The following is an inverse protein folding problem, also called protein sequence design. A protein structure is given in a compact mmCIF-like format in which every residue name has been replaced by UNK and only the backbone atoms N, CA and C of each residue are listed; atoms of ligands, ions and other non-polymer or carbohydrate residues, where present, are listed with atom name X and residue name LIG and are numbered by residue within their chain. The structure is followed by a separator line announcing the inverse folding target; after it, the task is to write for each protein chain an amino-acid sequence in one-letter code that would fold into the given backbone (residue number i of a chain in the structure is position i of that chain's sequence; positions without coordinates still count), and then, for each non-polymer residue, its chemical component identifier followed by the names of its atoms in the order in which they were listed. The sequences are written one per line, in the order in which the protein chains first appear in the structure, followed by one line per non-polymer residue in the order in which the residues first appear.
data_IF_721293906118
#
_entry.id   IF_721293906118
#
_cell.length_a   1.000
_cell.length_b   1.000
_cell.length_c   1.000
_cell.angle_alpha   90.00
_cell.angle_beta   90.00
_cell.angle_gamma   90.00
#
_symmetry.space_group_name_H-M   'P 1'
#
loop_
_entity.id
_entity.type
_entity.pdbx_description
1 polymer ?
#
# COMPACT_ATOMS: atom_id res chain seq x y z
N UNK A 1 -33.82 -5.30 -9.24
CA UNK A 1 -31.79 -5.36 -9.87
C UNK A 1 -30.66 -4.66 -8.91
N UNK A 2 -30.15 -5.46 -8.85
CA UNK A 2 -29.04 -5.14 -8.19
C UNK A 2 -27.65 -4.84 -9.05
N UNK A 3 -27.71 -3.56 -8.79
CA UNK A 3 -26.11 -3.14 -10.46
C UNK A 3 -25.02 -3.41 -9.62
N UNK A 4 -24.29 -4.41 -10.51
CA UNK A 4 -23.15 -5.13 -10.04
C UNK A 4 -21.60 -4.47 -10.57
N UNK A 5 -21.41 -3.76 -9.24
CA UNK A 5 -20.51 -3.02 -10.04
C UNK A 5 -19.11 -4.04 -9.95
N UNK A 6 -18.07 -3.70 -11.32
CA UNK A 6 -17.49 -4.63 -11.15
C UNK A 6 -16.00 -4.12 -10.70
N UNK A 7 -15.14 -4.74 -9.79
CA UNK A 7 -14.00 -4.04 -9.07
C UNK A 7 -13.03 -5.32 -9.67
N UNK A 8 -12.02 -3.89 -10.17
CA UNK A 8 -10.31 -4.79 -10.74
C UNK A 8 -9.43 -4.37 -9.79
N UNK A 9 -8.36 -4.81 -9.21
CA UNK A 9 -7.40 -4.92 -8.45
C UNK A 9 -6.00 -4.98 -9.18
N UNK A 10 -5.04 -3.91 -9.89
CA UNK A 10 -3.89 -4.07 -10.55
C UNK A 10 -2.37 -3.60 -9.19
N UNK A 11 -1.51 -4.63 -9.23
CA UNK A 11 -0.17 -4.09 -8.17
C UNK A 11 0.74 -4.25 -9.27
N UNK A 12 1.53 -3.50 -9.00
CA UNK A 12 2.99 -2.79 -9.92
C UNK A 12 3.50 -4.15 -9.62
N UNK A 13 4.61 -4.77 -10.35
CA UNK A 13 5.42 -5.50 -10.26
C UNK A 13 6.55 -5.21 -9.26
N UNK A 14 7.19 -3.65 -9.04
CA UNK A 14 8.23 -3.28 -7.82
C UNK A 14 6.92 -3.48 -6.15
N UNK A 15 5.97 -3.09 -6.62
CA UNK A 15 5.37 -3.55 -4.82
C UNK A 15 5.04 -4.74 -4.76
N UNK A 16 4.42 -5.77 -5.73
CA UNK A 16 4.50 -6.97 -5.29
C UNK A 16 6.20 -8.06 -4.61
N UNK A 17 6.97 -7.22 -5.77
CA UNK A 17 8.43 -7.60 -5.19
C UNK A 17 9.06 -7.01 -3.96
N UNK A 18 8.65 -6.03 -3.08
CA UNK A 18 8.77 -5.45 -1.79
C UNK A 18 8.11 -6.23 -0.94
N UNK A 19 6.50 -6.68 -0.93
CA UNK A 19 6.46 -7.16 -0.48
C UNK A 19 7.03 -8.80 -0.28
N UNK A 20 7.52 -9.51 -1.26
CA UNK A 20 7.84 -10.74 -1.21
C UNK A 20 9.00 -10.63 -1.26
N UNK A 21 10.23 -9.46 -0.84
CA UNK A 21 11.27 -9.54 -0.01
C UNK A 21 11.42 -9.32 1.16
N UNK A 22 9.99 -8.55 1.49
CA UNK A 22 10.02 -8.54 3.32
C UNK A 22 9.67 -9.74 3.51
N UNK A 23 8.67 -11.00 3.28
CA UNK A 23 8.50 -11.80 3.68
C UNK A 23 9.34 -12.84 3.47
N UNK A 24 10.11 -12.92 2.66
CA UNK A 24 11.21 -13.37 2.10
C UNK A 24 12.99 -13.35 3.67
N UNK A 25 12.91 -11.86 3.89
CA UNK A 25 13.68 -11.64 4.86
C UNK A 25 13.63 -11.78 6.08
N UNK A 26 12.18 -11.95 6.36
CA UNK A 26 11.57 -12.68 8.08
C UNK A 26 10.82 -13.67 7.52
N UNK A 27 11.28 -14.66 7.07
CA UNK A 27 10.66 -15.87 6.80
C UNK A 27 10.31 -16.51 8.02
N UNK A 28 10.47 -16.42 9.24
CA UNK A 28 9.83 -16.72 10.63
C UNK A 28 9.16 -16.15 11.03
N UNK A 29 9.13 -14.54 11.05
CA UNK A 29 7.93 -14.16 11.66
C UNK A 29 6.72 -13.27 11.06
N UNK A 30 5.96 -12.70 11.38
CA UNK A 30 4.68 -12.23 10.45
C UNK A 30 5.03 -10.86 10.02
N UNK A 31 4.94 -10.37 8.78
CA UNK A 31 5.58 -9.20 8.31
C UNK A 31 4.07 -8.53 8.09
N UNK A 32 4.01 -7.16 8.13
CA UNK A 32 3.66 -5.96 8.06
C UNK A 32 3.49 -4.71 7.29
N UNK A 33 2.57 -4.15 6.42
CA UNK A 33 3.19 -3.09 5.47
C UNK A 33 1.75 -2.47 5.12
N UNK A 34 1.92 -1.32 4.49
CA UNK A 34 0.84 -0.64 3.55
C UNK A 34 1.34 -0.42 1.94
N UNK A 35 -0.25 -0.77 1.19
CA UNK A 35 0.06 -0.58 -0.03
C UNK A 35 -0.05 0.79 -0.26
N UNK A 36 0.31 0.97 -1.05
CA UNK A 36 -0.14 2.89 -2.06
C UNK A 36 -0.62 2.59 -3.56
N UNK A 37 -1.69 3.28 -3.40
CA UNK A 37 -2.26 2.97 -5.31
C UNK A 37 -3.12 4.50 -5.06
N UNK A 38 -3.85 4.15 -6.36
CA UNK A 38 -5.07 4.85 -6.59
C UNK A 38 -6.44 4.07 -6.73
N UNK A 39 -7.46 5.02 -6.44
CA UNK A 39 -8.60 4.15 -6.61
C UNK A 39 -9.38 4.92 -7.77
N UNK A 40 -9.55 4.14 -8.74
CA UNK A 40 -10.49 5.02 -10.10
C UNK A 40 -11.75 3.98 -10.06
N UNK A 41 -12.94 5.70 -10.09
CA UNK A 41 -14.27 4.55 -9.74
C UNK A 41 -15.28 5.13 -10.27
N UNK A 42 -15.97 4.77 -11.23
CA UNK A 42 -17.42 5.28 -12.26
C UNK A 42 -18.62 4.80 -11.62
N UNK A 43 -19.38 4.81 -12.27
CA UNK A 43 -20.91 4.25 -11.80
C UNK A 43 -21.18 3.13 -12.02
N UNK A 44 -20.11 2.57 -13.07
CA UNK A 44 -20.62 0.72 -13.66
C UNK A 44 -19.33 -0.11 -13.17
N UNK A 45 -18.06 0.72 -12.60
CA UNK A 45 -16.80 0.07 -12.29
C UNK A 45 -15.76 0.42 -11.49
N UNK A 46 -15.13 -0.13 -10.77
CA UNK A 46 -14.12 0.08 -9.31
C UNK A 46 -12.80 -0.65 -9.96
N UNK A 47 -11.73 -0.02 -9.73
CA UNK A 47 -10.75 -0.17 -10.51
C UNK A 47 -9.29 0.20 -9.45
N UNK A 48 -8.47 -0.38 -8.30
CA UNK A 48 -7.71 0.12 -7.54
C UNK A 48 -6.60 -0.35 -8.08
N UNK A 49 -5.10 0.43 -8.25
CA UNK A 49 -4.03 0.61 -9.31
C UNK A 49 -3.05 0.74 -7.64
N UNK A 50 -2.33 -0.38 -7.33
CA UNK A 50 -1.60 -0.30 -6.35
C UNK A 50 0.09 0.13 -6.98
N UNK A 51 0.18 0.90 -6.80
CA UNK A 51 1.39 1.68 -7.41
C UNK A 51 2.83 1.27 -6.35
N UNK A 52 3.05 1.35 -5.46
CA UNK A 52 4.08 0.75 -4.21
C UNK A 52 3.86 0.21 -3.38
N UNK A 53 4.69 -0.34 -2.42
CA UNK A 53 4.54 -1.26 -0.93
C UNK A 53 5.68 -0.62 -0.08
N UNK A 54 5.13 -0.53 1.18
CA UNK A 54 6.21 -0.08 2.27
C UNK A 54 5.96 -0.98 3.33
N UNK A 55 6.98 -1.82 3.20
CA UNK A 55 7.59 -3.23 3.93
C UNK A 55 7.55 -2.19 5.68
N UNK A 56 6.67 -2.24 6.83
CA UNK A 56 6.97 -1.65 8.13
C UNK A 56 7.59 -2.03 9.31
N UNK A 57 6.67 -3.16 9.58
CA UNK A 57 7.19 -4.12 10.64
C UNK A 57 7.49 -5.42 10.01
N UNK A 58 7.96 -6.31 11.10
CA UNK A 58 8.58 -7.60 11.10
C UNK A 58 8.62 -8.29 12.32
N UNK A 59 8.67 -7.12 13.68
CA UNK A 59 8.75 -7.14 14.61
C UNK A 59 7.46 -6.87 15.72
N UNK A 60 6.82 -7.37 16.50
CA UNK A 60 5.96 -7.05 17.16
C UNK A 60 4.65 -5.95 16.46
N UNK A 61 4.16 -6.61 15.62
CA UNK A 61 3.31 -5.92 14.46
C UNK A 61 1.96 -6.25 14.99
N UNK A 62 1.33 -6.17 16.88
CA UNK A 62 0.37 -5.43 17.51
C UNK A 62 0.76 -4.54 18.17
N UNK A 63 1.82 -4.17 17.88
CA UNK A 63 2.22 -2.23 18.53
C UNK A 63 1.62 -1.53 17.56
N UNK A 64 -0.09 -1.18 17.86
CA UNK A 64 -0.42 -0.41 17.19
C UNK A 64 0.64 1.26 17.20
N UNK A 65 1.34 1.93 17.95
CA UNK A 65 1.81 3.39 17.86
C UNK A 65 2.91 3.20 16.65
N UNK A 66 3.76 1.86 16.12
CA UNK A 66 4.72 2.06 15.15
C UNK A 66 4.39 2.18 14.24
N UNK A 67 3.27 1.21 13.98
CA UNK A 67 2.39 1.42 12.64
C UNK A 67 1.85 3.14 12.28
N UNK A 68 1.57 3.32 13.74
CA UNK A 68 0.98 4.70 13.06
C UNK A 68 2.59 6.10 13.10
N UNK A 69 3.44 5.67 13.32
CA UNK A 69 4.77 6.46 13.33
C UNK A 69 5.43 6.22 11.52
N UNK A 70 5.05 4.79 11.45
CA UNK A 70 5.97 4.75 10.25
C UNK A 70 5.19 4.87 9.04
N UNK A 71 3.76 5.30 8.78
CA UNK A 71 3.02 5.58 8.58
C UNK A 71 2.89 7.45 8.10
N UNK A 72 2.79 7.65 9.37
CA UNK A 72 2.84 9.01 9.19
C UNK A 72 4.60 9.75 8.10
N UNK A 73 5.52 9.39 9.21
CA UNK A 73 7.02 9.35 8.33
C UNK A 73 6.50 9.11 6.93
N UNK A 74 5.97 8.03 6.17
CA UNK A 74 5.84 7.89 4.51
C UNK A 74 5.37 8.89 4.08
N UNK A 75 3.99 9.04 4.61
CA UNK A 75 2.91 10.30 4.12
C UNK A 75 3.47 12.09 4.04
N UNK A 76 5.24 12.33 4.89
CA UNK A 76 5.22 13.00 5.07
C UNK A 76 7.10 13.12 4.10
N UNK A 77 7.16 11.82 3.60
CA UNK A 77 8.03 11.72 2.61
C UNK A 77 7.49 11.86 1.39
N UNK A 78 6.42 11.37 0.92
CA UNK A 78 5.44 11.35 -0.02
C UNK A 78 5.86 12.83 -0.89
N UNK A 79 6.69 12.34 -2.39
CA UNK A 79 6.43 13.54 -3.16
C UNK A 79 4.97 14.16 -3.35
N UNK A 80 4.75 15.47 -2.85
CA UNK A 80 3.36 15.78 -2.95
C UNK A 80 2.85 16.20 -4.49
N UNK A 81 2.07 15.97 -5.04
CA UNK A 81 1.81 16.11 -6.46
C UNK A 81 2.01 18.07 -6.45
N UNK A 82 1.30 18.16 -5.68
CA UNK A 82 1.11 19.91 -5.98
C UNK A 82 2.55 20.92 -5.69
N UNK A 83 3.69 20.02 -5.15
CA UNK A 83 5.18 20.59 -4.95
C UNK A 83 6.01 20.48 -5.70
N UNK A 84 6.05 20.10 -7.14
CA UNK A 84 6.64 20.09 -8.26
C UNK A 84 6.53 21.17 -9.35
N UNK A 85 6.34 22.30 -8.47
CA UNK A 85 6.25 23.54 -9.96
C UNK A 85 6.16 24.67 -9.25
N UNK A 86 7.64 24.67 -8.36
CA UNK A 86 8.42 25.80 -7.99
C UNK A 86 9.48 25.45 -8.16
#
# INVERSE_FOLDING_TARGET
KASMVQVSYKISHSAYTKLLFHAAKYPHQPVCGVLIGSLSSTSSSKSVAVADAIPLLHHWTNLSPIMSIGLDLRLTFMPNPERSTL
#
